data_IF_492091870398
#
_entry.id   IF_492091870398
#
_cell.length_a   1.000
_cell.length_b   1.000
_cell.length_c   1.000
_cell.angle_alpha   90.00
_cell.angle_beta   90.00
_cell.angle_gamma   90.00
#
_symmetry.space_group_name_H-M   'P 1'
#
loop_
_entity.id
_entity.type
_entity.pdbx_description
1 polymer ?
#
# COMPACT_ATOMS: atom_id res chain seq x y z
N UNK A 1 5.70 3.59 -4.77
CA UNK A 1 4.16 3.08 -5.24
C UNK A 1 4.09 2.47 -5.99
N UNK A 2 4.37 1.13 -6.87
CA UNK A 2 4.01 1.07 -8.01
C UNK A 2 2.69 -0.21 -7.61
N UNK A 3 2.26 -0.46 -6.75
CA UNK A 3 1.76 -1.91 -6.73
C UNK A 3 -0.06 -1.64 -6.65
N UNK A 4 -0.36 -0.59 -5.80
CA UNK A 4 -1.56 -0.07 -5.73
C UNK A 4 -1.73 0.57 -7.38
N UNK A 5 -2.78 0.13 -7.92
CA UNK A 5 -3.39 0.30 -9.26
C UNK A 5 -4.63 0.80 -9.17
N UNK A 6 -5.25 0.42 -8.75
CA UNK A 6 -7.20 1.55 -8.93
C UNK A 6 -6.39 2.54 -8.26
N UNK A 7 -7.56 3.09 -9.45
CA UNK A 7 -7.36 4.74 -9.53
C UNK A 7 -8.13 5.64 -8.25
N UNK A 8 -8.72 5.44 -7.84
CA UNK A 8 -9.88 6.22 -6.66
C UNK A 8 -9.60 5.83 -5.39
N UNK A 9 -8.63 4.88 -5.21
CA UNK A 9 -7.61 4.87 -3.75
C UNK A 9 -6.50 5.15 -3.94
N UNK A 10 -5.80 5.89 -5.10
CA UNK A 10 -4.71 6.85 -5.19
C UNK A 10 -5.44 7.97 -5.39
N UNK A 11 -5.80 8.66 -5.41
CA UNK A 11 -6.46 9.53 -5.02
C UNK A 11 -7.16 10.21 -3.19
N UNK A 12 -7.72 8.68 -3.22
CA UNK A 12 -8.16 9.11 -1.72
C UNK A 12 -6.53 9.22 -0.84
N UNK A 13 -5.63 8.74 -1.37
CA UNK A 13 -5.02 8.18 -0.10
C UNK A 13 -3.11 9.02 -0.65
N UNK A 14 -3.33 9.55 -1.83
CA UNK A 14 -2.43 11.06 -1.99
C UNK A 14 -1.72 10.96 -0.81
N UNK A 15 -2.49 12.35 -0.17
CA UNK A 15 -2.10 13.13 1.21
C UNK A 15 -1.85 12.15 2.15
N UNK A 16 -1.66 10.77 2.18
CA UNK A 16 -1.08 10.26 3.44
C UNK A 16 0.68 9.55 2.83
N UNK A 17 0.43 9.41 1.38
CA UNK A 17 1.26 8.75 0.78
C UNK A 17 2.67 9.73 0.51
N UNK A 18 1.96 10.98 0.13
CA UNK A 18 3.23 11.98 0.51
C UNK A 18 3.54 12.73 1.57
N UNK A 19 2.83 12.29 2.34
CA UNK A 19 3.59 12.22 3.86
C UNK A 19 4.98 11.56 4.63
N UNK A 20 5.55 12.28 5.46
CA UNK A 20 6.96 12.17 5.97
C UNK A 20 6.76 10.85 6.77
N UNK A 21 5.46 10.52 7.89
CA UNK A 21 5.34 9.19 7.74
C UNK A 21 5.77 7.97 6.81
N UNK A 22 4.57 8.37 5.90
CA UNK A 22 4.55 6.77 5.13
C UNK A 22 6.07 7.22 4.22
N UNK A 23 6.62 8.03 3.87
CA UNK A 23 8.24 7.88 3.54
C UNK A 23 9.08 7.16 4.69
N UNK A 24 9.25 7.23 5.43
CA UNK A 24 9.88 6.52 6.54
C UNK A 24 9.85 5.13 6.78
N UNK A 25 8.13 4.96 7.07
CA UNK A 25 7.70 3.51 7.09
C UNK A 25 8.28 2.57 5.48
N UNK A 26 8.17 2.85 4.25
CA UNK A 26 8.72 2.97 3.20
C UNK A 26 9.96 2.49 2.95
N UNK A 27 10.89 3.63 3.75
CA UNK A 27 12.55 3.57 3.67
C UNK A 27 12.58 2.27 4.46
N UNK A 28 12.12 2.18 5.27
CA UNK A 28 12.12 1.26 6.41
C UNK A 28 11.97 -0.10 5.70
N UNK A 29 11.40 -0.28 5.88
CA UNK A 29 10.47 -1.68 4.88
C UNK A 29 11.24 -2.00 3.85
N UNK A 30 12.11 -1.18 3.08
CA UNK A 30 12.94 -1.27 2.28
C UNK A 30 14.64 -1.93 2.57
N UNK A 31 14.86 -0.96 3.57
CA UNK A 31 16.03 -1.73 4.69
C UNK A 31 15.84 -2.69 5.21
N UNK A 32 14.96 -3.20 5.69
CA UNK A 32 14.70 -4.77 6.35
C UNK A 32 14.75 -5.79 4.62
N UNK A 33 13.91 -5.78 3.66
CA UNK A 33 14.44 -6.41 2.84
C UNK A 33 15.81 -6.35 2.25
N UNK A 34 16.27 -5.13 2.31
CA UNK A 34 17.93 -5.26 1.70
C UNK A 34 18.78 -6.05 2.72
N UNK A 35 18.05 -6.52 3.79
CA UNK A 35 18.95 -7.07 5.39
C UNK A 35 18.98 -8.56 5.64
N UNK A 36 18.15 -9.02 4.33
CA UNK A 36 17.19 -10.39 3.95
C UNK A 36 16.50 -10.71 4.77
N UNK A 37 15.65 -9.73 5.39
CA UNK A 37 14.28 -10.10 5.69
C UNK A 37 13.07 -10.36 5.16
N UNK A 38 12.67 -11.91 5.44
CA UNK A 38 11.41 -12.42 4.58
C UNK A 38 10.62 -11.46 5.05
N UNK A 39 9.87 -10.90 4.21
CA UNK A 39 8.44 -9.90 4.00
C UNK A 39 7.71 -10.25 3.44
N UNK A 40 6.22 -10.65 3.99
CA UNK A 40 4.66 -11.16 3.27
C UNK A 40 3.90 -9.77 3.30
N UNK A 41 2.81 -10.06 2.75
CA UNK A 41 2.92 -10.19 1.60
C UNK A 41 3.95 -10.10 0.35
N UNK A 42 4.24 -10.71 -0.79
CA UNK A 42 5.34 -10.01 -2.01
C UNK A 42 4.67 -8.56 -2.47
N UNK A 43 5.31 -7.45 -2.39
CA UNK A 43 5.33 -6.31 -3.04
C UNK A 43 3.88 -5.76 -3.47
N UNK A 44 4.21 -6.52 -4.64
CA UNK A 44 2.97 -6.57 -5.55
C UNK A 44 1.83 -6.60 -4.79
N UNK A 45 1.58 -7.12 -4.14
CA UNK A 45 0.05 -7.69 -3.05
C UNK A 45 -0.37 -7.52 -2.09
N UNK A 46 1.01 -6.45 -1.86
CA UNK A 46 0.37 -5.16 -0.55
C UNK A 46 -0.81 -4.79 -0.40
N UNK A 47 -1.17 -3.79 -1.78
CA UNK A 47 -2.31 -3.50 -1.95
C UNK A 47 -3.64 -4.13 -2.54
N UNK A 48 -3.66 -5.77 -2.58
CA UNK A 48 -4.35 -6.35 -3.21
C UNK A 48 -5.86 -6.09 -2.68
N UNK A 49 -6.17 -5.97 -1.69
CA UNK A 49 -7.33 -5.34 -1.63
C UNK A 49 -7.90 -4.24 -1.47
N UNK A 50 -7.34 -3.45 -1.77
CA UNK A 50 -7.89 -2.18 -2.70
C UNK A 50 -7.80 -2.39 -4.14
N UNK A 51 -6.71 -2.94 -4.83
CA UNK A 51 -6.92 -3.01 -6.28
C UNK A 51 -8.03 -3.64 -6.75
N UNK A 52 -8.25 -4.42 -5.75
CA UNK A 52 -9.76 -5.38 -6.36
C UNK A 52 -10.70 -4.68 -6.20
N UNK A 53 -10.60 -4.17 -4.90
CA UNK A 53 -12.02 -3.42 -4.84
C UNK A 53 -11.88 -1.83 -5.14
N UNK A 54 -12.27 -0.95 -6.15
CA UNK A 54 -12.85 0.41 -5.97
C UNK A 54 -13.48 0.86 -5.08
N UNK A 55 -13.19 1.99 -4.64
CA UNK A 55 -13.23 2.70 -3.42
C UNK A 55 -14.93 3.01 -3.23
N UNK A 56 -15.46 3.20 -4.35
CA UNK A 56 -17.19 3.98 -4.38
C UNK A 56 -17.84 2.17 -4.68
N UNK A 57 -17.09 1.07 -4.66
CA UNK A 57 -18.17 0.21 -4.52
C UNK A 57 -17.36 -1.17 -3.67
N UNK A 58 -16.78 -0.36 -2.58
CA UNK A 58 -17.21 -1.13 -1.01
C UNK A 58 -18.25 -1.16 -0.71
N UNK A 59 -19.11 -1.97 0.15
CA UNK A 59 -20.16 -2.26 1.12
C UNK A 59 -20.03 -2.86 2.31
N UNK A 60 -18.53 -3.10 2.69
CA UNK A 60 -18.34 -3.85 3.74
C UNK A 60 -16.82 -4.00 4.32
N UNK A 61 -16.24 -3.26 5.13
CA UNK A 61 -15.00 -3.27 5.46
C UNK A 61 -14.88 -4.72 6.80
N UNK A 62 -13.57 -5.60 6.66
CA UNK A 62 -13.34 -6.44 7.23
C UNK A 62 -12.07 -6.40 7.87
N UNK A 63 -11.52 -6.19 9.17
CA UNK A 63 -10.74 -5.78 9.78
C UNK A 63 -10.02 -7.41 10.72
#
# INVERSE_FOLDING_TARGET
>A
MASLTEQTWKEKLSTTFESESFAKLAAFLEIERKMGATIYPPKEDIFSALNLCPFDKIKVVIV
#
